data_IF_138259441496
#
_entry.id   IF_138259441496
#
_cell.length_a   1.000
_cell.length_b   1.000
_cell.length_c   1.000
_cell.angle_alpha   90.00
_cell.angle_beta   90.00
_cell.angle_gamma   90.00
#
_symmetry.space_group_name_H-M   'P 1'
#
loop_
_entity.id
_entity.type
_entity.pdbx_description
1 polymer ?
#
# COMPACT_ATOMS: atom_id res chain seq x y z
N UNK A 1 -0.77 30.07 -19.28
CA UNK A 1 0.02 30.26 -17.76
C UNK A 1 1.62 30.72 -18.29
N UNK A 2 1.91 31.64 -17.73
CA UNK A 2 3.85 31.64 -17.49
C UNK A 2 3.73 30.62 -16.55
N UNK A 3 4.39 29.43 -16.58
CA UNK A 3 5.17 29.11 -15.55
C UNK A 3 6.44 29.36 -14.95
N UNK A 4 6.59 29.64 -13.69
CA UNK A 4 7.73 29.79 -12.93
C UNK A 4 8.60 28.59 -12.65
N UNK A 5 10.06 28.89 -12.32
CA UNK A 5 10.83 27.84 -12.66
C UNK A 5 11.97 28.31 -11.77
N UNK A 6 11.97 27.31 -10.50
CA UNK A 6 13.01 27.50 -9.42
C UNK A 6 14.50 26.17 -9.85
N UNK A 7 16.00 26.74 -9.69
CA UNK A 7 16.90 26.00 -10.07
C UNK A 7 18.04 26.34 -9.37
N UNK A 8 18.44 25.16 -8.31
CA UNK A 8 19.79 25.51 -7.03
C UNK A 8 19.01 25.98 -6.45
N UNK A 9 18.16 26.15 -5.65
CA UNK A 9 17.67 26.80 -4.56
C UNK A 9 17.63 26.38 -3.12
N UNK A 10 17.95 26.41 -2.09
CA UNK A 10 17.83 26.17 -1.48
C UNK A 10 16.29 25.53 -0.75
N UNK A 11 14.97 26.69 -0.78
CA UNK A 11 14.01 26.99 -0.61
C UNK A 11 13.52 27.58 -1.93
N UNK A 12 12.09 27.14 -1.98
CA UNK A 12 10.96 27.48 -3.04
C UNK A 12 9.85 27.33 -2.45
N UNK A 13 9.22 28.50 -2.66
CA UNK A 13 8.35 29.00 -1.91
C UNK A 13 6.76 30.20 -3.31
N UNK A 14 5.52 28.96 -3.89
CA UNK A 14 5.32 29.57 -4.89
C UNK A 14 3.60 29.68 -4.76
N UNK A 15 2.47 30.02 -5.30
CA UNK A 15 1.05 29.80 -5.88
C UNK A 15 1.23 29.75 -7.30
N UNK A 16 1.13 28.89 -7.75
CA UNK A 16 0.74 28.88 -9.39
C UNK A 16 1.50 27.20 -10.50
N UNK A 17 1.60 27.58 -10.86
CA UNK A 17 2.26 26.36 -12.54
C UNK A 17 3.60 26.60 -12.20
N UNK A 18 4.29 25.93 -11.28
CA UNK A 18 5.98 25.77 -11.55
C UNK A 18 6.45 24.69 -11.75
N UNK A 19 7.82 24.95 -12.09
CA UNK A 19 8.91 23.51 -11.92
C UNK A 19 9.94 23.85 -11.43
N UNK A 20 10.43 22.95 -10.22
CA UNK A 20 11.22 23.35 -9.34
C UNK A 20 12.23 21.79 -10.00
N UNK A 21 13.56 22.64 -9.56
CA UNK A 21 14.66 21.54 -9.77
C UNK A 21 15.82 21.90 -9.02
N UNK A 22 16.60 20.53 -8.31
CA UNK A 22 17.44 20.78 -7.71
C UNK A 22 17.73 21.83 -6.52
N UNK A 23 16.48 21.66 -5.46
CA UNK A 23 15.52 21.95 -4.52
C UNK A 23 16.38 21.40 -3.17
N UNK A 24 16.43 22.01 -1.98
CA UNK A 24 16.26 21.57 -0.82
C UNK A 24 15.22 21.11 -0.25
N UNK A 25 13.87 22.52 -0.50
CA UNK A 25 12.79 22.07 0.21
C UNK A 25 12.51 23.05 -0.66
N UNK A 26 11.24 22.72 -0.88
CA UNK A 26 9.68 23.64 -1.73
C UNK A 26 8.56 23.12 -1.18
N UNK A 27 7.75 24.47 -1.40
CA UNK A 27 6.66 24.55 -0.53
C UNK A 27 5.76 25.12 -1.77
N UNK A 28 4.93 24.32 -2.52
CA UNK A 28 3.85 25.20 -3.71
C UNK A 28 2.41 24.64 -3.27
N UNK A 29 0.96 25.37 -4.13
CA UNK A 29 0.33 25.53 -4.39
C UNK A 29 0.17 25.52 -5.74
N UNK A 30 -0.92 24.66 -6.32
CA UNK A 30 -1.28 24.41 -7.40
C UNK A 30 0.16 23.27 -8.64
N UNK A 31 -0.85 23.36 -9.69
CA UNK A 31 0.07 22.31 -10.85
C UNK A 31 1.94 22.54 -10.32
N UNK A 32 2.40 21.14 -9.78
CA UNK A 32 3.66 21.95 -9.79
C UNK A 32 4.19 20.52 -10.53
N UNK A 33 5.52 20.47 -10.83
CA UNK A 33 6.12 19.26 -11.49
C UNK A 33 7.52 20.02 -10.39
N UNK A 34 8.13 18.70 -9.12
CA UNK A 34 9.19 18.70 -8.39
C UNK A 34 10.60 17.54 -9.67
N UNK A 35 11.94 17.91 -9.42
CA UNK A 35 12.62 17.31 -9.93
C UNK A 35 13.81 17.44 -8.80
N UNK A 36 14.64 15.86 -8.63
CA UNK A 36 15.50 16.30 -7.51
C UNK A 36 15.30 16.96 -6.46
N UNK A 37 14.36 17.01 -5.80
CA UNK A 37 14.09 17.74 -4.62
C UNK A 37 14.41 17.25 -3.04
N UNK A 38 14.93 17.02 -2.20
CA UNK A 38 15.28 17.07 -1.30
C UNK A 38 13.89 16.44 -0.07
N UNK A 39 12.91 17.63 0.05
CA UNK A 39 11.76 17.35 1.03
C UNK A 39 10.81 18.25 -0.01
N UNK A 40 9.66 17.68 -0.57
CA UNK A 40 8.52 18.58 -1.30
C UNK A 40 7.20 18.71 -0.65
N UNK A 41 6.31 19.72 -0.44
CA UNK A 41 4.96 20.00 -0.22
C UNK A 41 4.20 20.61 -0.90
N UNK A 42 3.27 20.27 -1.56
CA UNK A 42 2.04 20.59 -2.47
C UNK A 42 0.75 20.50 -1.95
N UNK A 43 -0.02 21.23 -2.13
CA UNK A 43 -1.43 21.01 -2.10
C UNK A 43 -2.42 21.34 -3.44
N UNK A 44 -2.65 20.38 -4.53
CA UNK A 44 -3.08 20.57 -5.66
C UNK A 44 -3.04 19.15 -6.36
N UNK A 45 -2.24 19.58 -8.02
CA UNK A 45 -2.12 18.60 -8.82
C UNK A 45 -0.21 18.25 -9.59
N UNK A 46 0.11 17.25 -9.18
CA UNK A 46 1.73 17.61 -8.90
C UNK A 46 2.01 16.23 -9.73
N UNK A 47 3.53 16.20 -10.10
CA UNK A 47 4.44 15.04 -10.57
C UNK A 47 5.17 15.64 -9.81
N UNK A 48 5.83 14.21 -9.12
CA UNK A 48 7.07 14.51 -8.35
C UNK A 48 8.05 13.64 -8.93
N UNK A 49 9.70 13.72 -8.95
CA UNK A 49 10.31 12.97 -9.42
C UNK A 49 11.40 12.78 -8.87
N UNK A 50 12.24 11.76 -8.29
CA UNK A 50 13.52 11.45 -7.65
C UNK A 50 13.11 12.09 -6.34
N UNK A 51 12.74 12.42 -5.72
CA UNK A 51 12.34 12.99 -4.24
C UNK A 51 12.53 12.18 -3.40
N UNK A 52 13.25 13.13 -2.67
CA UNK A 52 13.51 12.52 -1.05
C UNK A 52 11.96 11.79 -0.03
N UNK A 53 11.94 13.07 0.16
CA UNK A 53 10.27 12.83 1.02
C UNK A 53 9.34 14.09 0.12
N UNK A 54 8.21 13.35 0.10
CA UNK A 54 7.08 14.50 -0.31
C UNK A 54 5.95 14.09 0.24
N UNK A 55 5.47 15.27 0.74
CA UNK A 55 4.25 15.37 1.58
C UNK A 55 2.66 16.17 0.70
N UNK A 56 1.86 15.37 -0.07
CA UNK A 56 1.17 15.60 -0.96
C UNK A 56 -0.04 15.91 -0.73
N UNK A 57 -0.97 16.47 -1.32
CA UNK A 57 -2.83 17.08 -0.98
C UNK A 57 -3.27 17.11 -2.26
N UNK A 58 -3.68 15.85 -2.81
CA UNK A 58 -4.98 16.34 -4.23
C UNK A 58 -4.80 15.65 -5.17
N UNK A 59 -4.09 15.55 -6.47
CA UNK A 59 -4.05 14.80 -7.69
C UNK A 59 -2.36 14.13 -7.71
N UNK A 60 -1.89 13.21 -7.69
CA UNK A 60 -0.03 13.12 -7.73
C UNK A 60 0.08 12.17 -8.36
N UNK A 61 1.19 12.03 -9.13
CA UNK A 61 2.16 11.06 -9.11
C UNK A 61 3.21 11.04 -8.59
N UNK A 62 3.86 10.14 -8.16
CA UNK A 62 4.96 9.70 -7.80
C UNK A 62 6.41 8.67 -8.76
N UNK A 63 7.52 9.26 -8.90
CA UNK A 63 8.47 8.28 -9.80
C UNK A 63 9.60 8.54 -9.25
N UNK A 64 10.69 7.85 -8.86
CA UNK A 64 11.36 7.38 -8.48
C UNK A 64 11.74 7.85 -7.10
N UNK A 65 10.90 7.70 -6.18
CA UNK A 65 10.70 8.23 -5.04
C UNK A 65 10.93 7.57 -3.61
N UNK A 66 11.92 8.45 -2.67
CA UNK A 66 12.28 7.16 -1.41
C UNK A 66 11.15 6.97 -0.81
N UNK A 67 10.28 8.35 -0.47
CA UNK A 67 9.66 8.40 0.41
C UNK A 67 8.08 9.34 0.06
N UNK A 68 6.92 9.13 -0.10
CA UNK A 68 5.62 9.82 0.36
C UNK A 68 5.00 9.61 1.21
N UNK A 69 4.01 10.95 1.55
CA UNK A 69 2.89 10.74 1.93
C UNK A 69 1.60 11.48 1.13
N UNK A 70 0.61 10.92 1.28
CA UNK A 70 -0.52 11.67 0.08
C UNK A 70 -2.10 11.23 0.67
N UNK A 71 -2.78 12.40 0.23
CA UNK A 71 -4.41 11.81 0.38
C UNK A 71 -5.11 13.34 -0.66
N UNK A 72 -5.58 11.52 -1.54
CA UNK A 72 -5.99 12.34 -2.92
C UNK A 72 -6.12 11.30 -3.73
N UNK A 73 -5.90 11.65 -5.03
CA UNK A 73 -6.27 10.59 -6.02
C UNK A 73 -4.60 10.09 -6.43
N UNK A 74 -4.08 9.40 -6.34
CA UNK A 74 -2.68 8.87 -6.87
C UNK A 74 -1.93 7.66 -7.46
N UNK A 75 -0.79 8.00 -7.83
CA UNK A 75 0.11 6.76 -8.37
C UNK A 75 1.10 6.82 -8.48
N UNK A 76 1.76 6.01 -8.00
CA UNK A 76 3.54 5.28 -7.59
C UNK A 76 3.74 4.49 -8.69
N UNK A 77 5.20 5.17 -9.50
CA UNK A 77 5.89 4.17 -9.93
C UNK A 77 6.84 4.40 -9.09
N UNK A 78 8.33 3.11 -9.13
CA UNK A 78 9.27 2.62 -8.51
C UNK A 78 9.76 3.43 -6.55
N UNK A 79 8.35 3.55 -6.01
CA UNK A 79 8.54 3.99 -5.12
C UNK A 79 9.21 3.18 -3.39
N UNK A 80 10.21 3.42 -3.15
CA UNK A 80 10.04 2.69 -1.78
C UNK A 80 9.43 2.11 -0.62
N UNK A 81 9.02 3.70 -0.57
CA UNK A 81 8.09 3.37 1.13
C UNK A 81 6.55 4.56 0.95
N UNK A 82 5.33 4.19 0.66
CA UNK A 82 4.28 5.01 0.30
C UNK A 82 3.14 4.70 1.61
N UNK A 83 2.56 6.41 1.89
CA UNK A 83 1.42 6.11 3.03
C UNK A 83 0.45 6.90 2.10
N UNK A 84 -0.65 6.16 1.76
CA UNK A 84 -1.87 7.05 0.83
C UNK A 84 -3.24 7.33 1.83
N UNK A 85 -4.18 7.95 1.93
CA UNK A 85 -5.51 8.05 2.06
C UNK A 85 -6.62 8.33 0.85
N UNK A 86 -7.41 7.70 0.15
CA UNK A 86 -8.00 7.42 -0.83
C UNK A 86 -8.12 6.86 -2.01
N UNK A 87 -7.53 7.13 -3.63
CA UNK A 87 -7.77 6.28 -4.39
C UNK A 87 -6.70 5.74 -5.13
N UNK A 88 -6.24 4.46 -4.98
CA UNK A 88 -4.20 4.63 -5.25
C UNK A 88 -4.09 3.50 -6.36
N UNK A 89 -3.33 3.81 -6.77
CA UNK A 89 -2.71 2.99 -7.96
C UNK A 89 -0.67 2.49 -7.47
N UNK A 90 -0.25 1.50 -7.29
CA UNK A 90 0.92 0.82 -7.02
C UNK A 90 1.79 0.40 -7.89
N UNK A 91 3.17 0.63 -8.50
CA UNK A 91 4.02 -0.21 -9.26
C UNK A 91 5.05 0.20 -8.51
N UNK A 92 5.68 -1.13 -8.81
CA UNK A 92 7.58 -1.70 -8.39
C UNK A 92 7.48 -0.61 -7.01
N UNK A 93 6.62 -1.44 -5.83
CA UNK A 93 6.76 -0.96 -4.36
C UNK A 93 7.08 -1.59 -3.51
N UNK A 94 8.21 -1.07 -2.77
CA UNK A 94 9.04 -1.59 -1.64
C UNK A 94 7.88 -2.39 -0.50
N UNK A 95 7.42 -0.72 0.32
CA UNK A 95 5.91 -1.02 1.13
C UNK A 95 5.03 0.08 1.24
N UNK A 96 4.27 -0.34 1.27
CA UNK A 96 2.68 0.53 0.79
C UNK A 96 2.02 0.20 2.22
N UNK A 97 0.97 1.48 2.48
CA UNK A 97 0.28 1.53 3.81
C UNK A 97 -0.74 2.44 3.29
N UNK A 98 -2.07 1.95 2.98
CA UNK A 98 -2.73 2.90 2.71
C UNK A 98 -4.43 2.61 3.38
N UNK A 99 -5.14 3.60 2.82
CA UNK A 99 -6.23 3.33 3.52
C UNK A 99 -7.42 3.94 2.02
N UNK A 100 -8.09 3.22 1.05
CA UNK A 100 -9.11 3.11 0.51
C UNK A 100 -9.21 2.59 -0.68
N UNK A 101 -9.85 2.48 -1.77
CA UNK A 101 -9.73 1.55 -2.81
C UNK A 101 -8.12 1.77 -3.72
N UNK A 102 -7.53 0.50 -3.93
CA UNK A 102 -6.36 0.39 -4.05
C UNK A 102 -6.31 -0.32 -5.24
N UNK A 103 -4.77 -0.55 -6.47
CA UNK A 103 -4.69 -1.58 -6.66
C UNK A 103 -3.10 -1.60 -6.60
N UNK A 104 -2.57 -2.98 -6.26
CA UNK A 104 -1.25 -3.01 -6.52
C UNK A 104 -0.81 -3.67 -6.93
N UNK A 105 0.51 -3.73 -7.98
CA UNK A 105 1.41 -4.19 -8.90
C UNK A 105 2.86 -4.42 -8.76
N UNK A 106 3.32 -5.35 -8.35
CA UNK A 106 4.63 -5.78 -8.11
C UNK A 106 5.28 -5.26 -6.98
N UNK A 107 4.40 -5.34 -5.95
CA UNK A 107 4.79 -5.00 -4.56
C UNK A 107 5.28 -6.01 -3.63
N UNK A 108 6.12 -5.69 -3.10
CA UNK A 108 7.42 -6.35 -2.01
C UNK A 108 5.81 -6.87 -0.17
N UNK A 109 5.62 -5.62 -0.12
CA UNK A 109 4.98 -5.30 1.68
C UNK A 109 3.95 -4.44 1.39
N UNK A 110 2.51 -4.85 1.78
CA UNK A 110 1.40 -4.34 1.56
C UNK A 110 0.17 -4.38 2.45
N UNK A 111 -0.11 -3.06 3.18
CA UNK A 111 -0.26 -3.15 4.29
C UNK A 111 -2.38 -2.30 4.39
N UNK A 112 -3.00 -2.71 3.80
CA UNK A 112 -4.25 -2.45 3.58
C UNK A 112 -5.44 -2.30 4.25
N UNK A 113 -6.46 -1.26 4.09
CA UNK A 113 -7.72 -1.40 5.07
C UNK A 113 -8.88 -0.60 4.17
N UNK A 114 -9.80 -1.84 3.32
CA UNK A 114 -10.85 -1.64 2.55
C UNK A 114 -10.80 -2.31 1.30
N UNK A 115 -11.08 -1.80 -0.33
CA UNK A 115 -11.33 -2.59 -1.22
C UNK A 115 -9.98 -2.55 -1.80
N UNK A 116 -9.55 -3.61 -2.08
CA UNK A 116 -7.86 -4.02 -3.00
C UNK A 116 -7.98 -4.98 -3.74
N UNK A 117 -7.25 -4.76 -5.00
CA UNK A 117 -6.80 -5.79 -5.71
C UNK A 117 -5.11 -5.45 -6.03
N UNK A 118 -4.64 -7.23 -5.67
CA UNK A 118 -3.47 -7.29 -6.17
C UNK A 118 -2.77 -7.98 -6.96
N UNK A 119 -1.86 -8.00 -7.30
CA UNK A 119 -1.33 -8.34 -8.60
C UNK A 119 0.42 -8.33 -8.45
N UNK A 120 1.21 -9.82 -8.40
CA UNK A 120 2.23 -9.84 -7.98
C UNK A 120 3.04 -9.55 -7.11
N UNK A 121 2.12 -10.07 -5.80
CA UNK A 121 2.25 -9.47 -4.68
C UNK A 121 3.33 -10.18 -3.62
N UNK A 122 4.24 -9.98 -2.77
CA UNK A 122 4.98 -11.00 -1.89
C UNK A 122 4.45 -11.01 -0.81
N UNK A 123 3.80 -10.07 0.02
CA UNK A 123 3.19 -10.18 1.34
C UNK A 123 2.05 -8.98 1.54
N UNK A 124 1.01 -8.99 2.01
CA UNK A 124 -0.29 -8.40 1.78
C UNK A 124 -0.85 -8.72 3.33
N UNK A 125 -1.55 -7.45 3.92
CA UNK A 125 -1.97 -7.25 5.19
C UNK A 125 -3.06 -6.54 5.14
N UNK A 126 -4.53 -7.42 5.19
CA UNK A 126 -5.93 -6.96 4.61
C UNK A 126 -6.81 -6.64 5.44
N UNK A 127 -7.51 -5.99 5.46
CA UNK A 127 -9.02 -5.67 5.72
C UNK A 127 -10.03 -4.94 5.25
N UNK A 128 -10.18 -6.25 4.27
CA UNK A 128 -11.80 -5.67 3.87
C UNK A 128 -12.16 -6.79 2.74
N UNK A 129 -12.56 -5.78 1.47
CA UNK A 129 -13.02 -6.89 0.59
C UNK A 129 -11.81 -6.65 -0.67
N UNK A 130 -11.00 -7.85 -0.95
CA UNK A 130 -10.12 -8.37 -1.48
C UNK A 130 -10.20 -9.39 -2.40
N UNK A 131 -9.14 -9.07 -3.49
CA UNK A 131 -9.43 -9.77 -5.08
C UNK A 131 -7.63 -10.35 -4.98
N UNK A 132 -7.07 -11.66 -5.21
CA UNK A 132 -5.80 -11.72 -5.06
C UNK A 132 -5.10 -12.13 -6.31
N UNK A 133 -4.42 -11.78 -7.28
CA UNK A 133 -3.61 -12.55 -8.10
C UNK A 133 -2.26 -13.24 -8.04
N UNK A 134 -1.68 -13.90 -8.26
CA UNK A 134 -0.28 -14.23 -8.06
C UNK A 134 0.54 -13.07 -6.38
N UNK A 135 0.19 -13.61 -5.10
CA UNK A 135 0.35 -13.54 -4.22
C UNK A 135 1.24 -14.68 -3.78
N UNK A 136 2.19 -14.34 -2.99
CA UNK A 136 2.80 -15.47 -2.18
C UNK A 136 2.56 -15.65 -0.92
N UNK A 137 2.03 -14.47 0.09
CA UNK A 137 1.45 -14.69 1.36
C UNK A 137 0.85 -13.56 1.69
N UNK A 138 -0.37 -14.03 2.29
CA UNK A 138 -1.60 -13.10 2.60
C UNK A 138 -2.32 -13.62 3.80
N UNK A 139 -2.56 -11.86 4.82
CA UNK A 139 -3.37 -12.25 6.19
C UNK A 139 -4.63 -11.48 6.00
N UNK A 140 -5.61 -11.85 6.30
CA UNK A 140 -6.92 -11.37 5.82
C UNK A 140 -7.83 -11.40 7.15
N UNK A 141 -8.26 -10.16 7.44
CA UNK A 141 -9.26 -10.04 8.17
C UNK A 141 -10.76 -9.63 7.24
N UNK A 142 -11.26 -10.23 6.21
CA UNK A 142 -12.90 -9.72 5.97
C UNK A 142 -12.77 -11.33 4.59
N UNK A 143 -13.61 -10.28 3.38
CA UNK A 143 -14.38 -11.06 2.22
C UNK A 143 -13.44 -11.25 1.12
N UNK A 144 -13.04 -12.31 0.91
CA UNK A 144 -11.74 -12.08 0.10
C UNK A 144 -12.50 -13.49 -1.32
N UNK A 145 -11.74 -13.28 -2.41
CA UNK A 145 -12.00 -13.86 -3.59
C UNK A 145 -10.14 -14.25 -4.13
N UNK A 146 -9.70 -15.26 -4.10
CA UNK A 146 -8.10 -15.87 -4.21
C UNK A 146 -8.31 -16.58 -5.93
N UNK A 147 -7.59 -15.81 -6.49
CA UNK A 147 -6.85 -16.56 -7.66
C UNK A 147 -5.47 -17.27 -7.46
N UNK A 148 -5.27 -18.25 -7.82
CA UNK A 148 -3.56 -18.83 -7.79
C UNK A 148 -2.55 -17.95 -6.50
N UNK A 149 -3.07 -18.64 -5.18
CA UNK A 149 -2.15 -18.49 -4.45
C UNK A 149 -0.88 -19.74 -3.98
N UNK A 150 -0.03 -19.33 -3.64
CA UNK A 150 0.89 -20.88 -3.30
C UNK A 150 1.03 -21.40 -2.03
N UNK A 151 0.39 -20.79 -1.03
CA UNK A 151 0.71 -21.49 0.61
C UNK A 151 0.08 -21.49 1.13
N UNK A 152 -1.34 -21.14 0.76
CA UNK A 152 -2.84 -20.99 1.93
C UNK A 152 -2.91 -22.66 1.99
N UNK A 153 -2.77 -23.02 0.98
CA UNK A 153 -3.60 -24.37 0.70
C UNK A 153 -3.01 -25.78 1.45
N UNK A 154 -1.30 -25.62 1.81
CA UNK A 154 -0.93 -26.69 2.77
C UNK A 154 -0.64 -26.03 4.43
N UNK A 155 -0.62 -25.14 4.56
CA UNK A 155 -0.87 -24.43 5.95
C UNK A 155 -1.97 -24.96 6.13
N UNK A 156 -3.42 -24.79 5.31
CA UNK A 156 -5.05 -25.16 5.64
C UNK A 156 -4.98 -26.40 6.07
N UNK A 157 -4.34 -27.70 5.04
CA UNK A 157 -4.03 -29.14 5.39
C UNK A 157 -3.96 -29.56 6.79
N UNK A 158 -3.02 -28.87 7.05
CA UNK A 158 -2.10 -29.43 8.62
C UNK A 158 -2.97 -28.91 9.22
N UNK A 159 -3.38 -27.86 9.26
CA UNK A 159 -4.37 -27.07 10.75
C UNK A 159 -5.79 -28.28 10.97
N UNK A 160 -6.23 -28.18 9.38
CA UNK A 160 -6.98 -29.34 9.62
C UNK A 160 -7.03 -30.63 9.85
N UNK A 161 -5.97 -31.57 9.94
CA UNK A 161 -5.32 -32.67 10.32
C UNK A 161 -5.30 -32.50 11.54
N UNK A 162 -4.47 -31.57 12.30
CA UNK A 162 -4.32 -31.35 13.72
C UNK A 162 -5.56 -31.55 14.59
N UNK A 163 -6.42 -30.51 13.69
CA UNK A 163 -7.88 -30.73 14.39
C UNK A 163 -8.91 -31.75 14.56
N UNK A 164 -8.29 -32.86 13.57
CA UNK A 164 -8.91 -33.71 13.10
C UNK A 164 -8.66 -34.98 14.48
N UNK A 165 -7.44 -34.51 14.52
CA UNK A 165 -6.35 -35.73 15.62
C UNK A 165 -6.89 -35.20 17.43
N UNK A 166 -7.11 -34.03 17.51
CA UNK A 166 -7.63 -33.27 18.69
C UNK A 166 -9.06 -33.64 18.95
N UNK A 167 -9.88 -33.91 17.67
CA UNK A 167 -10.78 -34.34 17.63
C UNK A 167 -11.77 -35.52 18.14
N UNK A 168 -10.67 -36.21 17.31
CA UNK A 168 -10.87 -37.95 17.96
C UNK A 168 -10.73 -38.53 19.70
N UNK A 169 -9.62 -37.47 19.62
CA UNK A 169 -8.92 -37.75 21.29
C UNK A 169 -10.10 -37.22 21.88
N UNK A 170 -10.89 -36.27 21.80
CA UNK A 170 -11.85 -35.50 22.58
C UNK A 170 -13.00 -36.49 22.64
N UNK A 171 -13.30 -37.03 22.01
CA UNK A 171 -15.10 -38.07 21.71
C UNK A 171 -15.30 -38.91 22.71
N UNK A 172 -14.37 -40.07 23.14
CA UNK A 172 -14.12 -40.73 23.89
C UNK A 172 -14.59 -40.09 25.48
N UNK A 173 -13.71 -39.20 25.80
CA UNK A 173 -13.84 -38.61 27.24
C UNK A 173 -15.10 -38.03 27.14
N UNK A 174 -15.94 -37.55 25.93
CA UNK A 174 -17.39 -36.80 26.74
C UNK A 174 -18.53 -37.81 26.73
N UNK A 175 -17.89 -38.94 26.01
CA UNK A 175 -18.85 -39.96 26.37
C UNK A 175 -18.65 -40.63 28.05
N UNK A 176 -17.22 -40.37 28.36
CA UNK A 176 -17.28 -41.36 29.81
C UNK A 176 -17.59 -40.21 31.10
N UNK A 177 -17.03 -38.93 30.87
CA UNK A 177 -18.10 -37.99 31.47
C UNK A 177 -19.33 -37.98 31.85
N UNK A 178 -20.34 -38.07 30.63
CA UNK A 178 -21.52 -38.00 30.86
C UNK A 178 -22.44 -39.74 31.62
N UNK A 179 -21.82 -40.42 31.63
CA UNK A 179 -21.78 -41.56 31.98
C UNK A 179 -21.82 -41.83 34.10
N UNK A 180 -21.24 -40.67 34.18
CA UNK A 180 -20.56 -40.63 35.73
C UNK A 180 -21.59 -39.29 36.77
N UNK A 181 -22.75 -38.73 35.91
CA UNK A 181 -23.45 -37.81 36.18
C UNK A 181 -24.85 -38.48 36.12
N UNK A 182 -25.02 -40.04 35.96
CA UNK A 182 -26.11 -40.63 35.87
C UNK A 182 -26.07 -42.04 37.25
#
# INVERSE_FOLDING_TARGET
MVGTHFYDVREAFECGGTHVYDVGEAFERGGTHFYDVREAFECGGTHVYDVGEAFERGVTHFYDDRGAFECGATHFYDVRDAFECGGTQFYNVGAAFERGETHFYDVREAFEHCATHFYDVREAFECGETHFYDVREAFEYGGTHLRDVKEIADASKEQINEFKTVAKQVEPNARTAQKLND
#
